data_IF_618514539827
#
_entry.id   IF_618514539827
#
_cell.length_a   1.000
_cell.length_b   1.000
_cell.length_c   1.000
_cell.angle_alpha   90.00
_cell.angle_beta   90.00
_cell.angle_gamma   90.00
#
_symmetry.space_group_name_H-M   'P 1'
#
loop_
_entity.id
_entity.type
_entity.pdbx_description
1 polymer ?
#
# COMPACT_ATOMS: atom_id res chain seq x y z
N UNK A 1 16.81 1.21 -1.91
CA UNK A 1 15.48 1.19 -1.87
C UNK A 1 14.81 1.42 -0.92
N UNK A 2 15.12 0.78 0.81
CA UNK A 2 14.94 1.03 1.74
C UNK A 2 14.84 2.35 2.90
N UNK A 3 16.13 2.74 2.17
CA UNK A 3 16.78 4.09 2.37
C UNK A 3 16.17 5.13 1.66
N UNK A 4 16.03 5.30 0.61
CA UNK A 4 14.77 5.84 0.10
C UNK A 4 13.70 6.23 0.52
N UNK A 5 12.62 5.15 0.79
CA UNK A 5 11.37 5.32 1.27
C UNK A 5 12.10 5.78 2.99
N UNK A 6 12.21 5.46 3.91
CA UNK A 6 12.66 5.99 4.58
C UNK A 6 13.17 7.81 4.83
N UNK A 7 13.94 8.44 3.76
CA UNK A 7 14.35 9.55 3.35
C UNK A 7 13.27 10.61 3.14
N UNK A 8 12.56 9.79 2.37
CA UNK A 8 11.23 10.29 1.87
C UNK A 8 10.34 10.09 2.71
N UNK A 9 9.97 9.55 3.70
CA UNK A 9 9.54 9.40 5.07
C UNK A 9 10.04 10.66 5.77
N UNK A 10 11.22 10.99 6.45
CA UNK A 10 11.52 11.65 6.72
C UNK A 10 11.04 13.30 6.30
N UNK A 11 11.22 13.32 5.01
CA UNK A 11 11.16 14.60 4.21
C UNK A 11 9.50 14.96 4.48
N UNK A 12 8.70 13.90 3.89
CA UNK A 12 7.27 14.20 4.10
C UNK A 12 7.01 14.44 5.77
N UNK A 13 7.59 14.06 6.83
CA UNK A 13 7.65 14.35 8.31
C UNK A 13 8.10 16.01 8.54
N UNK A 14 9.17 16.60 8.12
CA UNK A 14 9.38 17.40 7.89
C UNK A 14 8.72 18.63 7.25
N UNK A 15 8.29 17.94 6.40
CA UNK A 15 7.18 19.47 5.38
C UNK A 15 5.95 19.65 5.98
N UNK A 16 5.18 18.05 6.79
CA UNK A 16 4.50 18.33 7.69
C UNK A 16 4.30 19.47 8.79
N UNK A 17 5.56 19.42 9.60
CA UNK A 17 5.85 20.20 10.97
C UNK A 17 6.28 21.65 10.55
N UNK A 18 6.74 21.64 9.22
CA UNK A 18 6.70 22.81 8.49
C UNK A 18 5.59 24.12 8.25
N UNK A 19 4.32 23.03 7.82
CA UNK A 19 2.96 23.39 7.70
C UNK A 19 2.79 23.86 9.28
N UNK A 20 2.90 22.88 9.79
CA UNK A 20 1.77 23.33 11.59
C UNK A 20 2.73 24.64 11.80
N UNK A 21 4.18 24.60 11.70
CA UNK A 21 4.98 25.67 12.37
C UNK A 21 4.44 27.65 11.75
N UNK A 22 4.54 26.95 10.36
CA UNK A 22 3.98 28.27 9.65
C UNK A 22 3.04 29.04 10.13
N UNK A 23 1.84 27.59 10.58
CA UNK A 23 0.49 27.93 10.93
C UNK A 23 -0.03 27.72 12.38
N UNK A 24 0.14 28.22 12.96
CA UNK A 24 0.22 28.76 14.36
C UNK A 24 -1.01 28.61 14.62
N UNK A 25 -1.87 27.51 15.08
CA UNK A 25 -3.54 27.91 15.60
C UNK A 25 -3.51 27.44 17.06
N UNK A 26 -3.65 29.06 17.95
CA UNK A 26 -4.10 28.65 19.17
C UNK A 26 -5.41 27.98 19.18
N UNK A 27 -5.06 26.96 20.27
CA UNK A 27 -5.99 26.12 20.53
C UNK A 27 -6.51 26.90 22.00
N UNK A 28 -7.57 26.62 22.60
CA UNK A 28 -9.01 26.17 21.81
C UNK A 28 -9.69 27.25 20.65
N UNK A 29 -10.08 26.86 19.54
CA UNK A 29 -10.63 27.84 18.60
C UNK A 29 -12.30 26.67 18.34
N UNK A 30 -13.44 27.27 18.50
CA UNK A 30 -14.49 26.72 17.94
C UNK A 30 -14.91 26.36 16.53
N UNK A 31 -13.72 27.13 15.58
CA UNK A 31 -14.22 27.15 14.58
C UNK A 31 -13.01 26.15 13.49
N UNK A 32 -13.83 25.74 12.90
CA UNK A 32 -13.42 24.68 11.73
C UNK A 32 -12.20 25.27 10.65
N UNK A 33 -11.06 24.99 11.04
CA UNK A 33 -10.05 25.31 9.87
C UNK A 33 -9.64 24.24 9.69
N UNK A 34 -9.19 24.78 7.82
CA UNK A 34 -8.89 23.85 6.55
C UNK A 34 -7.44 23.27 7.09
N UNK A 35 -6.64 24.08 7.89
CA UNK A 35 -5.45 23.30 8.15
C UNK A 35 -5.25 21.75 8.62
N UNK A 36 -6.31 21.53 9.39
CA UNK A 36 -6.48 20.40 10.52
C UNK A 36 -6.84 19.48 9.13
N UNK A 37 -7.50 19.51 8.21
CA UNK A 37 -8.25 18.87 6.83
C UNK A 37 -6.61 18.64 6.55
N UNK A 38 -6.15 19.66 5.85
CA UNK A 38 -5.38 19.59 5.02
C UNK A 38 -3.67 18.55 5.69
N UNK A 39 -3.58 18.93 7.08
CA UNK A 39 -2.70 17.64 7.81
C UNK A 39 -3.20 16.50 7.95
N UNK A 40 -4.17 16.39 7.87
CA UNK A 40 -4.63 15.01 8.39
C UNK A 40 -4.77 14.15 6.95
N UNK A 41 -5.26 14.49 5.67
CA UNK A 41 -4.69 14.49 4.39
C UNK A 41 -3.16 13.83 4.26
N UNK A 42 -2.53 14.84 4.50
CA UNK A 42 -0.65 14.45 4.52
C UNK A 42 -0.39 13.88 5.34
N UNK A 43 -1.21 13.28 6.21
CA UNK A 43 -0.65 12.03 7.68
C UNK A 43 -1.22 10.80 7.43
N UNK A 44 -2.25 10.77 6.36
CA UNK A 44 -2.74 9.57 5.75
C UNK A 44 -2.18 8.92 4.56
N UNK A 45 -1.87 9.50 3.93
CA UNK A 45 -0.77 9.68 2.88
C UNK A 45 0.60 9.22 3.05
N UNK A 46 1.24 10.12 3.88
CA UNK A 46 2.06 9.38 5.12
C UNK A 46 2.30 7.65 5.63
N UNK A 47 1.02 7.89 6.16
CA UNK A 47 0.70 6.34 6.44
C UNK A 47 1.12 5.05 6.09
N UNK A 48 0.00 5.61 4.40
CA UNK A 48 -0.51 4.84 3.37
C UNK A 48 1.40 4.16 2.87
N UNK A 49 2.20 5.01 2.90
CA UNK A 49 4.10 5.10 2.51
C UNK A 49 4.75 4.02 3.64
N UNK A 50 4.12 4.62 4.70
CA UNK A 50 4.91 3.72 6.03
C UNK A 50 4.67 2.41 5.91
N UNK A 51 3.21 2.37 5.76
CA UNK A 51 2.43 0.31 5.79
C UNK A 51 3.22 -0.30 4.57
N UNK A 52 3.54 0.67 3.32
CA UNK A 52 4.19 -0.17 2.38
C UNK A 52 5.81 -0.49 2.54
N UNK A 53 6.46 0.34 3.05
CA UNK A 53 7.67 0.37 3.85
C UNK A 53 8.04 -0.66 4.78
N UNK A 54 6.96 -1.10 5.74
CA UNK A 54 6.80 -2.13 6.17
C UNK A 54 6.96 -3.61 6.13
N UNK A 55 6.29 -3.72 4.84
CA UNK A 55 5.98 -4.56 4.19
C UNK A 55 6.61 -4.75 3.23
N UNK A 56 7.63 -4.25 2.55
CA UNK A 56 8.67 -4.71 1.91
C UNK A 56 9.73 -4.90 2.86
N UNK A 57 9.97 -4.29 4.31
CA UNK A 57 11.06 -4.92 4.78
C UNK A 57 10.67 -6.56 5.54
N UNK A 58 9.22 -6.96 5.89
CA UNK A 58 8.96 -7.45 6.37
C UNK A 58 9.54 -9.31 5.06
N UNK A 59 9.25 -8.74 3.56
CA UNK A 59 9.46 -9.42 2.26
C UNK A 59 11.33 -9.90 2.32
N UNK A 60 11.75 -8.84 2.15
CA UNK A 60 13.34 -8.76 2.61
C UNK A 60 13.64 -9.22 3.91
N UNK A 61 13.10 -9.59 4.48
CA UNK A 61 13.57 -10.40 6.16
C UNK A 61 13.27 -11.76 5.69
N UNK A 62 11.88 -12.60 4.93
CA UNK A 62 12.42 -13.64 4.05
C UNK A 62 13.44 -13.93 3.51
N UNK A 63 13.81 -12.91 2.74
CA UNK A 63 15.19 -13.08 1.92
C UNK A 63 16.43 -13.70 2.91
N UNK A 64 16.21 -12.69 4.04
CA UNK A 64 17.32 -12.85 4.94
C UNK A 64 17.42 -14.17 5.49
N UNK A 65 16.31 -14.82 5.85
CA UNK A 65 16.00 -15.99 6.51
C UNK A 65 16.80 -17.45 5.83
N UNK A 66 17.70 -16.65 4.69
CA UNK A 66 17.83 -18.46 4.12
C UNK A 66 19.13 -18.79 4.56
N UNK A 67 19.44 -18.28 5.84
CA UNK A 67 20.46 -18.49 6.22
C UNK A 67 19.97 -20.38 6.92
N UNK A 68 19.02 -20.72 6.97
CA UNK A 68 18.45 -21.93 7.67
C UNK A 68 18.32 -22.81 6.60
N UNK A 69 18.90 -23.92 6.39
CA UNK A 69 18.89 -24.62 5.44
C UNK A 69 17.21 -25.52 5.05
N UNK A 70 16.65 -25.77 5.93
CA UNK A 70 15.36 -25.69 5.13
C UNK A 70 14.16 -24.42 4.78
N UNK A 71 14.07 -23.22 5.40
CA UNK A 71 13.47 -22.40 4.42
C UNK A 71 14.45 -22.09 3.52
N UNK A 72 15.67 -22.19 2.48
CA UNK A 72 16.49 -21.90 1.82
C UNK A 72 15.87 -22.96 0.55
N UNK A 73 15.66 -24.11 0.87
CA UNK A 73 14.98 -24.96 -0.07
C UNK A 73 13.50 -24.77 0.02
N UNK A 74 12.52 -24.05 0.35
CA UNK A 74 11.27 -23.42 0.07
C UNK A 74 11.73 -21.93 -0.88
N UNK A 75 12.07 -21.32 -0.40
CA UNK A 75 12.72 -20.20 -1.41
C UNK A 75 13.22 -20.48 -2.94
N UNK A 76 13.86 -21.16 -3.22
CA UNK A 76 14.18 -22.05 -4.31
C UNK A 76 13.31 -22.80 -5.09
N UNK A 77 12.58 -23.60 -4.38
CA UNK A 77 11.28 -24.11 -5.64
C UNK A 77 9.80 -22.72 -5.39
N UNK A 78 10.14 -21.79 -4.61
CA UNK A 78 9.10 -20.84 -5.02
C UNK A 78 10.10 -20.13 -5.85
N UNK A 79 11.14 -19.87 -5.72
CA UNK A 79 11.84 -18.78 -7.19
C UNK A 79 11.16 -19.80 -8.48
N UNK A 80 11.86 -21.00 -8.33
CA UNK A 80 11.32 -21.76 -9.71
C UNK A 80 10.45 -21.86 -9.85
N UNK A 81 9.20 -21.74 -9.12
CA UNK A 81 7.96 -22.01 -9.37
C UNK A 81 6.53 -20.78 -9.80
N UNK A 82 7.99 -19.49 -9.68
CA UNK A 82 7.09 -18.37 -9.86
C UNK A 82 6.61 -18.06 -11.34
N UNK A 83 7.61 -18.30 -12.38
CA UNK A 83 7.39 -18.12 -13.54
C UNK A 83 6.28 -18.86 -14.02
N UNK A 84 6.07 -20.01 -13.56
CA UNK A 84 4.70 -21.01 -14.21
C UNK A 84 3.58 -20.58 -13.44
N UNK A 85 3.67 -19.93 -12.49
CA UNK A 85 2.63 -19.24 -11.80
C UNK A 85 1.92 -17.51 -12.07
N UNK A 86 2.89 -17.14 -12.31
CA UNK A 86 3.09 -15.60 -12.99
C UNK A 86 2.42 -15.97 -14.78
N UNK A 87 2.48 -17.33 -15.31
CA UNK A 87 1.72 -17.47 -16.45
C UNK A 87 0.45 -17.89 -16.52
N UNK A 88 0.31 -18.53 -14.86
CA UNK A 88 -0.87 -18.96 -14.69
C UNK A 88 -2.07 -17.95 -14.27
N UNK A 89 -1.79 -17.04 -13.56
CA UNK A 89 -2.06 -16.01 -13.33
C UNK A 89 -2.38 -15.12 -13.80
N UNK A 90 -1.47 -14.62 -15.08
CA UNK A 90 -2.18 -14.14 -16.24
C UNK A 90 -3.53 -14.80 -16.88
N UNK A 91 -3.57 -16.10 -17.12
CA UNK A 91 -4.63 -16.46 -17.65
C UNK A 91 -6.20 -16.26 -16.73
N UNK A 92 -5.81 -16.95 -15.68
CA UNK A 92 -6.80 -16.53 -14.37
C UNK A 92 -7.53 -15.24 -14.65
N UNK A 93 -6.57 -14.20 -14.35
CA UNK A 93 -6.93 -12.68 -14.77
C UNK A 93 -7.90 -12.43 -15.40
N UNK A 94 -7.38 -13.18 -16.82
CA UNK A 94 -8.26 -12.58 -17.91
C UNK A 94 -9.66 -12.64 -17.82
N UNK A 95 -9.89 -14.34 -17.17
CA UNK A 95 -10.97 -14.84 -16.59
C UNK A 95 -11.62 -14.04 -15.78
N UNK A 96 -11.10 -14.09 -14.52
CA UNK A 96 -11.54 -13.30 -13.15
C UNK A 96 -12.15 -11.86 -13.69
N UNK A 97 -11.33 -11.30 -14.58
CA UNK A 97 -11.83 -9.81 -15.48
C UNK A 97 -13.37 -9.88 -15.83
N UNK A 98 -13.18 -11.07 -17.01
CA UNK A 98 -14.47 -11.43 -18.49
C UNK A 98 -15.31 -11.57 -17.10
N UNK A 99 -15.42 -12.48 -16.10
CA UNK A 99 -16.44 -12.97 -15.07
C UNK A 99 -17.00 -11.40 -14.39
N UNK A 100 -15.98 -10.68 -13.49
CA UNK A 100 -16.29 -9.23 -13.14
C UNK A 100 -16.86 -8.62 -13.78
N UNK A 101 -17.01 -7.98 -14.88
CA UNK A 101 -17.27 -7.28 -16.17
C UNK A 101 -18.77 -8.03 -16.42
N UNK A 102 -19.29 -9.25 -16.63
CA UNK A 102 -20.08 -9.78 -16.78
C UNK A 102 -20.99 -9.82 -15.64
N UNK A 103 -20.80 -10.13 -14.06
CA UNK A 103 -21.14 -9.51 -12.95
C UNK A 103 -21.33 -8.09 -12.89
N UNK A 104 -20.98 -7.16 -13.37
CA UNK A 104 -21.19 -6.26 -13.22
C UNK A 104 -22.49 -5.79 -14.42
N UNK A 105 -22.38 -5.80 -15.48
CA UNK A 105 -23.38 -5.92 -16.78
C UNK A 105 -24.88 -6.24 -15.94
N UNK A 106 -24.59 -7.64 -15.79
CA UNK A 106 -26.14 -8.40 -15.60
C UNK A 106 -26.11 -7.65 -14.17
N UNK A 107 -25.76 -7.74 -12.77
CA UNK A 107 -26.02 -7.69 -12.13
C UNK A 107 -26.12 -5.96 -11.03
N UNK A 108 -25.23 -5.19 -11.93
CA UNK A 108 -24.95 -3.78 -11.64
C UNK A 108 -25.94 -3.18 -11.30
N UNK A 109 -26.82 -3.31 -12.32
CA UNK A 109 -27.90 -2.44 -11.60
C UNK A 109 -28.95 -2.61 -10.32
N UNK A 110 -28.59 -4.12 -10.35
CA UNK A 110 -29.78 -4.61 -8.56
C UNK A 110 -29.02 -4.66 -7.73
N UNK A 111 -27.94 -4.62 -7.64
CA UNK A 111 -26.81 -5.28 -6.47
C UNK A 111 -25.73 -4.43 -6.23
N UNK A 112 -25.92 -3.38 -5.26
CA UNK A 112 -24.66 -2.53 -5.09
C UNK A 112 -23.38 -2.85 -5.13
N UNK A 113 -22.85 -4.36 -4.67
CA UNK A 113 -21.61 -4.65 -4.60
C UNK A 113 -20.81 -4.82 -5.98
N UNK A 114 -21.99 -5.18 -7.51
CA UNK A 114 -21.66 -5.28 -8.60
C UNK A 114 -21.85 -3.83 -9.34
N UNK A 115 -21.87 -2.63 -8.78
CA UNK A 115 -22.64 -1.44 -9.40
C UNK A 115 -21.31 -0.78 -10.01
N UNK A 116 -20.02 -0.98 -9.65
CA UNK A 116 -19.06 -0.02 -9.16
C UNK A 116 -17.80 -0.68 -10.37
#
# INVERSE_FOLDING_TARGET
>A
ANYACFVIFIILRIFLIIKIYNNPVPVPTNEYRKIFEECAALTDTQVSFSFVNVLLCTVRFFKFYEFQPRLRIVNKTLGAATVHLFHFCIIFFVFFVGFAVLGNIIFGAQVRDFCS
#
